data_IF_027886073821
#
_entry.id   IF_027886073821
#
_cell.length_a   1.000
_cell.length_b   1.000
_cell.length_c   1.000
_cell.angle_alpha   90.00
_cell.angle_beta   90.00
_cell.angle_gamma   90.00
#
_symmetry.space_group_name_H-M   'P 1'
#
loop_
_entity.id
_entity.type
_entity.pdbx_description
1 polymer ?
#
# COMPACT_ATOMS: atom_id res chain seq x y z
N UNK A 1 -8.52 -16.94 -8.67
CA UNK A 1 -8.50 -15.14 -8.21
C UNK A 1 -9.67 -15.03 -7.32
N UNK A 2 -10.89 -14.82 -7.68
CA UNK A 2 -12.52 -14.08 -8.04
C UNK A 2 -12.86 -15.15 -6.57
N UNK A 3 -12.39 -16.46 -6.22
CA UNK A 3 -12.04 -17.12 -5.37
C UNK A 3 -11.92 -17.20 -3.87
N UNK A 4 -10.19 -16.32 -4.05
CA UNK A 4 -10.36 -15.71 -2.46
C UNK A 4 -9.99 -14.81 -2.56
N UNK A 5 -9.51 -13.94 -3.53
CA UNK A 5 -9.13 -12.46 -3.42
C UNK A 5 -10.08 -11.66 -4.30
N UNK A 6 -10.86 -11.64 -3.85
CA UNK A 6 -12.32 -10.54 -4.91
C UNK A 6 -12.23 -9.45 -5.52
N UNK A 7 -11.34 -8.62 -4.38
CA UNK A 7 -10.32 -7.44 -4.74
C UNK A 7 -9.64 -7.47 -6.10
N UNK A 8 -8.93 -8.38 -5.90
CA UNK A 8 -7.86 -8.24 -7.28
C UNK A 8 -8.61 -9.15 -8.90
N UNK A 9 -9.35 -8.05 -9.24
CA UNK A 9 -9.66 -8.25 -10.61
C UNK A 9 -9.12 -8.58 -11.40
N UNK A 10 -7.56 -8.17 -12.00
CA UNK A 10 -6.24 -8.63 -12.49
C UNK A 10 -5.37 -8.63 -11.12
N UNK A 11 -3.99 -9.40 -11.74
CA UNK A 11 -3.29 -8.93 -11.40
C UNK A 11 -1.86 -9.05 -11.96
N UNK A 12 -0.58 -9.41 -11.66
CA UNK A 12 0.92 -9.10 -12.20
C UNK A 12 1.60 -9.78 -11.24
N UNK A 13 2.53 -11.23 -11.75
CA UNK A 13 3.55 -11.42 -10.75
C UNK A 13 4.43 -10.83 -10.96
N UNK A 14 5.41 -10.95 -9.94
CA UNK A 14 6.67 -10.16 -9.35
C UNK A 14 7.32 -11.08 -8.78
N UNK A 15 8.55 -10.89 -8.13
CA UNK A 15 9.67 -11.83 -7.72
C UNK A 15 10.08 -11.51 -6.45
N UNK A 16 9.43 -10.42 -6.16
CA UNK A 16 9.53 -10.31 -4.31
C UNK A 16 8.36 -8.93 -3.70
N UNK A 17 7.87 -9.32 -2.94
CA UNK A 17 7.11 -7.80 -2.33
C UNK A 17 7.32 -6.72 -2.33
N UNK A 18 9.19 -6.75 -2.34
CA UNK A 18 9.42 -4.91 -2.84
C UNK A 18 8.89 -4.57 -4.05
N UNK A 19 9.32 -5.71 -5.01
CA UNK A 19 8.86 -4.77 -6.28
C UNK A 19 7.29 -4.87 -6.63
N UNK A 20 6.37 -5.60 -5.76
CA UNK A 20 5.06 -5.60 -5.63
C UNK A 20 4.46 -4.07 -5.04
N UNK A 21 5.24 -3.80 -3.73
CA UNK A 21 4.56 -3.07 -3.54
C UNK A 21 5.25 -1.44 -4.07
N UNK A 22 5.96 -1.31 -4.52
CA UNK A 22 7.02 -0.51 -5.49
C UNK A 22 6.38 -0.44 -6.71
N UNK A 23 5.81 -1.37 -7.31
CA UNK A 23 4.86 -1.27 -9.00
C UNK A 23 3.53 -1.16 -7.96
N UNK A 24 3.13 -1.16 -7.34
CA UNK A 24 1.31 -1.02 -6.69
C UNK A 24 1.68 0.55 -6.22
N UNK A 25 2.46 1.41 -5.80
CA UNK A 25 2.26 2.87 -5.36
C UNK A 25 2.69 3.29 -6.87
N UNK A 26 3.65 2.94 -7.72
CA UNK A 26 3.90 3.80 -9.03
C UNK A 26 2.53 3.77 -9.79
N UNK A 27 1.91 2.57 -10.02
CA UNK A 27 0.19 2.21 -10.70
C UNK A 27 -0.21 3.46 -10.44
N UNK A 28 -0.26 3.47 -8.72
CA UNK A 28 -1.33 4.37 -7.96
C UNK A 28 -1.16 5.90 -7.86
N UNK A 29 0.59 6.64 -8.23
CA UNK A 29 0.29 7.43 -8.99
C UNK A 29 -0.07 8.05 -10.25
N UNK A 30 0.44 6.67 -11.19
CA UNK A 30 -0.02 7.47 -12.75
C UNK A 30 -1.49 7.09 -12.79
N UNK A 31 -2.37 6.50 -12.43
CA UNK A 31 -3.64 6.34 -11.89
C UNK A 31 -4.27 8.02 -11.33
N UNK A 32 -3.77 8.30 -10.60
CA UNK A 32 -4.42 9.36 -9.86
C UNK A 32 -3.66 10.54 -10.41
N UNK A 33 -2.63 10.54 -10.89
CA UNK A 33 -1.53 11.24 -11.12
C UNK A 33 -1.20 12.50 -9.83
N UNK A 34 -0.99 11.67 -8.71
CA UNK A 34 -0.64 12.47 -7.41
C UNK A 34 0.81 11.95 -7.13
N UNK A 35 1.28 12.47 -6.39
CA UNK A 35 3.09 11.91 -5.54
C UNK A 35 2.66 11.56 -4.80
N UNK A 36 1.99 12.53 -3.48
CA UNK A 36 1.58 12.23 -2.35
C UNK A 36 1.40 10.70 -1.58
N UNK A 37 2.14 9.87 -0.79
CA UNK A 37 1.67 8.29 -0.14
C UNK A 37 1.31 8.69 1.10
N UNK A 38 0.63 7.99 1.87
CA UNK A 38 0.45 8.24 3.18
C UNK A 38 0.88 6.47 3.71
N UNK A 39 1.88 6.52 4.15
CA UNK A 39 2.13 5.02 5.50
C UNK A 39 2.07 5.20 6.85
N UNK A 40 2.34 3.95 7.64
CA UNK A 40 2.36 4.24 8.64
C UNK A 40 3.56 3.58 9.28
N UNK A 41 3.95 4.52 10.86
CA UNK A 41 5.05 3.63 11.43
C UNK A 41 4.63 2.22 12.06
N UNK A 42 5.95 1.41 11.78
CA UNK A 42 6.20 0.12 11.89
C UNK A 42 5.98 -0.82 11.20
N UNK A 43 4.90 -0.08 10.35
CA UNK A 43 4.55 -1.06 8.96
C UNK A 43 5.94 -1.14 8.11
N UNK A 44 5.75 -2.02 7.13
CA UNK A 44 6.93 -2.56 6.24
C UNK A 44 6.81 -3.16 4.93
N UNK A 45 7.27 -2.57 3.96
CA UNK A 45 6.24 -2.63 2.89
C UNK A 45 7.66 -2.74 1.61
N UNK A 46 8.69 -3.51 1.95
CA UNK A 46 9.89 -3.89 0.83
C UNK A 46 10.85 -2.79 1.61
N UNK A 47 11.91 -2.26 0.16
CA UNK A 47 12.84 -1.39 0.82
C UNK A 47 12.85 -0.39 -0.41
N UNK A 48 12.06 -0.47 -1.49
CA UNK A 48 11.92 0.94 -2.40
C UNK A 48 12.35 1.95 -1.33
N UNK A 49 12.94 3.02 -2.18
CA UNK A 49 13.62 4.42 -1.44
C UNK A 49 11.95 5.32 -1.09
N UNK A 50 10.89 5.07 -1.81
CA UNK A 50 9.83 5.71 -1.27
C UNK A 50 9.00 5.69 0.29
N UNK A 51 9.18 4.38 0.51
CA UNK A 51 9.15 3.67 1.86
C UNK A 51 9.91 3.45 2.97
N UNK A 52 11.05 3.91 2.98
CA UNK A 52 11.98 3.80 3.63
C UNK A 52 11.84 5.36 4.32
N UNK A 53 10.54 5.85 4.69
CA UNK A 53 10.78 6.77 5.04
C UNK A 53 9.90 6.80 6.44
N UNK A 54 10.82 7.66 7.64
CA UNK A 54 10.16 7.63 8.69
C UNK A 54 9.17 8.83 8.91
N UNK A 55 8.36 8.92 10.03
CA UNK A 55 8.09 10.47 10.46
C UNK A 55 8.85 11.36 10.87
N UNK A 56 8.56 12.58 10.05
CA UNK A 56 8.75 13.88 10.68
C UNK A 56 8.73 14.00 12.08
N UNK A 57 9.39 15.16 12.69
CA UNK A 57 9.25 16.22 13.92
C UNK A 57 7.96 16.41 14.13
N UNK A 58 6.87 16.33 13.69
CA UNK A 58 5.36 16.53 13.91
C UNK A 58 4.10 15.78 12.97
N UNK A 59 3.16 15.52 12.94
CA UNK A 59 2.27 14.75 12.73
C UNK A 59 2.04 14.50 11.26
N UNK A 60 2.11 16.15 10.51
CA UNK A 60 2.17 16.44 9.65
C UNK A 60 3.25 16.70 8.72
N UNK A 61 4.09 16.93 9.13
CA UNK A 61 5.58 17.30 8.58
C UNK A 61 5.89 15.69 7.65
N UNK A 62 6.36 16.48 6.77
CA UNK A 62 6.73 15.65 5.44
C UNK A 62 8.37 14.57 6.40
N UNK A 63 8.60 13.47 5.81
CA UNK A 63 9.13 12.48 6.50
C UNK A 63 10.59 12.39 6.06
N UNK A 64 11.28 11.84 7.23
CA UNK A 64 12.60 11.67 6.49
C UNK A 64 13.09 10.33 6.14
N UNK A 65 14.24 10.16 5.40
CA UNK A 65 15.20 9.05 5.09
C UNK A 65 15.34 7.98 6.60
N UNK A 66 15.07 6.87 6.08
CA UNK A 66 14.94 6.20 7.51
C UNK A 66 16.51 5.37 7.21
N UNK A 67 16.83 4.96 5.73
CA UNK A 67 18.45 4.94 5.86
C UNK A 67 19.56 5.78 5.09
N UNK A 68 20.54 5.69 5.15
CA UNK A 68 21.21 6.26 4.19
C UNK A 68 20.95 6.04 2.88
N UNK A 69 21.38 6.58 1.70
CA UNK A 69 21.43 6.49 -0.04
C UNK A 69 20.21 6.66 0.03
N UNK A 70 19.27 7.56 0.85
CA UNK A 70 17.71 7.78 -0.13
C UNK A 70 17.80 9.02 0.01
N UNK A 71 17.86 9.95 -1.11
CA UNK A 71 17.61 11.32 -1.25
C UNK A 71 16.46 11.95 -0.40
N UNK A 72 17.00 12.92 0.16
CA UNK A 72 16.08 14.26 0.65
C UNK A 72 14.64 14.16 0.15
N UNK A 73 14.84 14.53 -1.33
CA UNK A 73 14.10 14.82 -2.18
C UNK A 73 12.92 14.27 -2.64
N UNK A 74 13.25 12.43 -2.37
CA UNK A 74 12.34 11.38 -2.10
C UNK A 74 11.35 11.81 -0.94
N UNK A 75 11.57 11.67 0.11
CA UNK A 75 10.86 11.97 1.30
C UNK A 75 9.49 13.06 1.37
N UNK A 76 9.81 14.09 0.63
CA UNK A 76 8.54 14.59 0.69
C UNK A 76 7.52 14.39 0.48
N UNK A 77 7.45 13.61 -0.11
CA UNK A 77 6.10 12.56 -1.33
C UNK A 77 5.91 11.55 -0.92
N UNK A 78 5.88 10.81 0.91
CA UNK A 78 5.70 9.91 1.77
C UNK A 78 4.99 10.73 2.89
N UNK A 79 4.26 10.86 3.73
CA UNK A 79 3.37 11.30 5.02
C UNK A 79 3.58 9.94 5.76
N UNK A 80 4.84 9.95 6.99
CA UNK A 80 4.52 8.39 7.96
C UNK A 80 3.36 8.87 8.93
N UNK A 81 2.45 8.21 9.27
CA UNK A 81 1.33 8.49 10.30
C UNK A 81 1.59 6.91 11.37
N UNK A 82 0.95 7.64 12.99
CA UNK A 82 0.85 6.60 13.56
C UNK A 82 -0.50 4.96 12.98
N UNK A 83 0.30 4.25 13.57
CA UNK A 83 -0.97 3.05 12.89
C UNK A 83 -2.18 3.13 14.24
N UNK A 84 -3.12 3.06 14.10
CA UNK A 84 -4.46 3.24 14.47
C UNK A 84 -4.54 4.62 15.23
N UNK A 85 -3.63 5.82 14.64
CA UNK A 85 -4.07 7.40 14.60
C UNK A 85 -5.29 7.78 14.00
N UNK A 86 -6.81 7.83 14.16
CA UNK A 86 -7.58 8.12 13.40
C UNK A 86 -7.60 9.69 13.36
N UNK A 87 -7.22 10.65 14.61
CA UNK A 87 -7.46 11.48 14.26
C UNK A 87 -6.24 12.17 13.29
N UNK A 88 -5.01 11.54 13.04
CA UNK A 88 -3.81 11.64 12.26
C UNK A 88 -4.46 11.55 10.96
N UNK A 89 -4.91 10.60 10.68
CA UNK A 89 -5.70 10.23 8.85
C UNK A 89 -6.28 11.48 9.21
N UNK A 90 -7.18 11.69 9.79
CA UNK A 90 -8.25 12.82 9.41
C UNK A 90 -7.50 14.19 8.83
N UNK A 91 -6.76 14.79 9.53
CA UNK A 91 -5.96 15.64 10.08
C UNK A 91 -4.89 15.64 8.16
N UNK A 92 -4.19 14.58 8.08
CA UNK A 92 -3.57 14.60 6.85
C UNK A 92 -4.50 14.38 5.58
N UNK A 93 -5.82 13.52 5.42
CA UNK A 93 -6.54 14.04 4.45
C UNK A 93 -7.23 15.53 4.39
N UNK A 94 -7.31 16.37 5.55
CA UNK A 94 -8.12 17.58 5.41
C UNK A 94 -6.73 18.31 4.97
N UNK A 95 -5.54 18.20 4.89
CA UNK A 95 -5.07 19.13 4.69
C UNK A 95 -4.00 19.00 3.41
N UNK A 96 -4.24 17.37 2.85
CA UNK A 96 -3.54 16.95 1.78
C UNK A 96 -4.31 15.66 1.03
N UNK A 97 -5.57 16.19 1.02
CA UNK A 97 -6.58 14.89 0.39
C UNK A 97 -6.58 15.16 -1.03
N UNK A 98 -6.43 16.61 -1.94
CA UNK A 98 -6.44 16.18 -3.45
C UNK A 98 -4.93 16.03 -3.58
N UNK A 99 -3.79 16.16 -2.79
CA UNK A 99 -2.07 15.68 -3.33
C UNK A 99 -2.29 13.74 -3.10
N UNK A 100 -3.03 13.24 -2.18
CA UNK A 100 -2.62 11.90 -2.04
C UNK A 100 -3.17 11.26 -3.31
N UNK A 101 -2.20 10.29 -3.44
CA UNK A 101 -2.24 9.29 -4.15
C UNK A 101 -2.75 7.90 -3.61
N UNK A 102 -2.50 7.63 -2.73
CA UNK A 102 -2.98 6.17 -2.36
C UNK A 102 -2.45 6.44 -0.46
N UNK A 103 -3.10 5.31 0.25
CA UNK A 103 -2.46 5.08 1.24
C UNK A 103 -2.57 3.70 1.43
N UNK A 104 -0.75 3.13 1.79
CA UNK A 104 -0.63 2.10 1.95
C UNK A 104 -0.40 1.01 3.38
N UNK A 105 -0.86 0.37 3.65
CA UNK A 105 -0.97 -0.03 5.19
C UNK A 105 -0.77 -1.83 5.33
N UNK A 106 -0.01 -2.21 6.14
CA UNK A 106 -0.49 -3.64 6.52
C UNK A 106 -1.71 -3.71 7.50
N UNK A 107 -3.16 -4.46 6.68
CA UNK A 107 -4.31 -4.96 7.40
C UNK A 107 -4.17 -5.11 9.24
N UNK A 108 -3.28 -6.06 8.95
CA UNK A 108 -2.56 -6.28 10.38
C UNK A 108 -1.10 -6.34 10.31
N UNK A 109 -0.48 -5.43 11.44
CA UNK A 109 0.44 -5.18 11.52
C UNK A 109 2.02 -6.17 11.20
N UNK A 110 2.48 -6.89 10.88
CA UNK A 110 3.12 -8.32 11.48
C UNK A 110 4.19 -7.76 11.75
N UNK A 111 5.21 -6.72 11.07
CA UNK A 111 6.23 -6.31 11.85
C UNK A 111 6.51 -5.49 12.69
N UNK A 112 5.03 -5.09 13.54
CA UNK A 112 5.47 -4.65 14.32
C UNK A 112 4.52 -5.94 15.80
N UNK A 113 5.07 -6.57 15.69
CA UNK A 113 4.48 -7.67 16.30
C UNK A 113 2.94 -8.14 16.52
N UNK A 114 2.78 -8.18 15.06
CA UNK A 114 0.94 -8.46 14.82
C UNK A 114 0.05 -7.66 15.53
N UNK A 115 0.43 -6.28 15.68
CA UNK A 115 -0.96 -5.17 15.87
C UNK A 115 -1.61 -5.22 14.73
N UNK A 116 -3.03 -5.44 15.76
CA UNK A 116 -4.69 -5.28 15.19
C UNK A 116 -4.71 -3.74 14.56
N UNK A 117 -5.61 -4.09 13.62
CA UNK A 117 -6.28 -2.00 13.84
C UNK A 117 -7.31 -2.24 14.75
N UNK A 118 -7.39 -1.16 14.91
CA UNK A 118 -8.58 -1.05 15.80
C UNK A 118 -9.94 -0.94 15.24
N UNK A 119 -10.74 -0.91 16.03
CA UNK A 119 -12.39 -0.80 15.19
C UNK A 119 -12.44 0.45 14.34
N UNK A 120 -12.87 -0.04 13.27
CA UNK A 120 -13.13 1.69 12.64
C UNK A 120 -11.72 2.26 11.54
N UNK A 121 -10.43 1.59 12.19
CA UNK A 121 -9.47 2.31 11.10
C UNK A 121 -9.55 1.85 9.58
N UNK A 122 -9.24 0.35 9.48
CA UNK A 122 -9.78 0.50 8.46
C UNK A 122 -10.57 1.00 7.23
N UNK A 123 -11.85 0.92 7.89
CA UNK A 123 -13.24 1.57 7.38
C UNK A 123 -12.88 3.22 7.16
N UNK A 124 -12.08 3.73 7.76
CA UNK A 124 -12.18 5.07 7.99
C UNK A 124 -11.17 5.08 6.57
N UNK A 125 -9.99 4.63 6.25
CA UNK A 125 -8.94 4.49 5.48
C UNK A 125 -9.66 4.43 4.60
N UNK A 126 -10.51 3.34 3.94
CA UNK A 126 -11.46 3.28 2.49
C UNK A 126 -12.59 4.28 2.50
N UNK A 127 -12.70 5.31 3.37
CA UNK A 127 -13.62 5.78 3.54
C UNK A 127 -13.07 7.49 2.87
N UNK A 128 -11.90 7.36 3.66
CA UNK A 128 -11.34 8.74 3.30
C UNK A 128 -10.58 8.29 1.68
N UNK A 129 -9.50 7.73 1.23
CA UNK A 129 -9.47 7.48 -0.17
C UNK A 129 -10.52 7.61 -0.82
N UNK A 130 -11.82 7.01 -0.77
CA UNK A 130 -12.98 7.14 -1.65
C UNK A 130 -13.32 8.16 -1.73
N UNK A 131 -13.31 9.09 -0.89
CA UNK A 131 -13.99 10.74 -0.50
C UNK A 131 -13.24 11.66 -1.69
N UNK A 132 -11.42 10.78 -1.76
CA UNK A 132 -10.49 11.83 -1.68
C UNK A 132 -10.01 11.84 -3.33
N UNK A 133 -10.82 10.40 -4.09
CA UNK A 133 -10.57 10.05 -5.29
C UNK A 133 -8.80 9.43 -4.79
N UNK A 134 -8.15 8.82 -4.05
CA UNK A 134 -6.96 8.16 -3.37
C UNK A 134 -7.46 6.95 -3.27
N UNK A 135 -6.41 6.06 -3.93
CA UNK A 135 -6.36 4.43 -3.68
C UNK A 135 -5.67 3.70 -1.94
N UNK A 136 -6.66 2.88 -1.79
CA UNK A 136 -6.11 2.32 -0.33
C UNK A 136 -5.66 0.76 -1.18
N UNK A 137 -4.55 0.84 -0.65
CA UNK A 137 -3.41 -0.43 -0.97
C UNK A 137 -3.23 -1.30 0.25
N UNK A 138 -3.84 -2.24 0.22
CA UNK A 138 -3.37 -3.12 1.42
C UNK A 138 -1.94 -4.46 1.43
N UNK A 139 -0.76 -3.72 1.88
CA UNK A 139 -0.20 -4.84 1.86
C UNK A 139 -0.56 -6.08 2.71
N UNK A 140 -1.15 -7.09 1.72
CA UNK A 140 -1.09 -8.36 2.28
C UNK A 140 0.25 -9.35 1.66
N UNK A 141 1.35 -9.13 1.72
CA UNK A 141 2.69 -9.89 1.87
C UNK A 141 2.95 -10.83 2.74
N UNK A 142 2.25 -10.59 4.09
CA UNK A 142 2.34 -11.30 5.45
C UNK A 142 1.25 -12.01 5.30
N UNK A 143 0.02 -11.21 5.55
CA UNK A 143 -1.23 -11.15 5.69
C UNK A 143 -1.89 -12.16 4.45
N UNK A 144 -2.04 -12.27 3.58
CA UNK A 144 -2.26 -12.66 2.21
C UNK A 144 -2.05 -14.80 2.50
N UNK A 145 -3.32 -15.28 2.59
CA UNK A 145 -3.70 -16.34 2.56
C UNK A 145 -2.83 -17.12 3.89
N UNK A 146 -2.16 -16.20 4.98
CA UNK A 146 -1.53 -16.69 6.15
C UNK A 146 -2.71 -17.16 7.56
N UNK A 147 -3.05 -15.62 7.21
CA UNK A 147 -4.07 -15.44 8.51
C UNK A 147 -6.38 -15.43 8.26
N UNK A 148 -6.50 -15.76 6.70
CA UNK A 148 -7.71 -16.51 6.26
C UNK A 148 -7.26 -16.84 4.52
N UNK A 149 -8.25 -17.17 3.70
CA UNK A 149 -8.19 -18.11 2.61
C UNK A 149 -8.21 -16.97 1.82
N UNK A 150 -8.72 -15.54 1.99
CA UNK A 150 -9.25 -14.25 1.56
C UNK A 150 -8.47 -13.02 2.31
N UNK A 151 -7.22 -13.72 3.17
CA UNK A 151 -6.33 -12.68 3.49
C UNK A 151 -6.87 -12.07 4.58
N UNK A 152 -6.36 -10.80 5.52
CA UNK A 152 -6.90 -10.04 6.24
C UNK A 152 -8.29 -9.40 5.85
N UNK A 153 -7.89 -8.67 4.63
CA UNK A 153 -9.51 -8.22 3.74
C UNK A 153 -10.79 -9.19 3.93
N UNK A 154 -10.75 -9.94 3.97
CA UNK A 154 -11.73 -11.15 3.84
C UNK A 154 -12.25 -11.08 5.68
N UNK A 155 -11.28 -10.83 6.84
CA UNK A 155 -11.62 -10.93 8.27
C UNK A 155 -12.20 -9.70 8.35
N UNK A 156 -11.96 -8.10 7.69
CA UNK A 156 -12.28 -7.23 7.89
C UNK A 156 -13.40 -6.71 7.10
N UNK A 157 -13.36 -7.70 5.88
CA UNK A 157 -14.79 -7.25 4.89
C UNK A 157 -14.28 -5.57 4.40
N UNK A 158 -13.21 -5.34 4.59
CA UNK A 158 -12.95 -4.32 3.02
C UNK A 158 -12.25 -4.69 2.08
N UNK A 159 -12.78 -3.98 0.97
CA UNK A 159 -11.99 -4.13 -0.28
C UNK A 159 -11.27 -3.03 -0.74
N UNK A 160 -9.51 -3.20 -1.06
CA UNK A 160 -9.16 -2.38 -1.16
C UNK A 160 -8.57 -2.38 -2.97
N UNK A 161 -8.24 -1.18 -3.09
CA UNK A 161 -8.34 -1.03 -4.61
C UNK A 161 -7.61 -1.80 -5.31
N UNK A 162 -6.25 -2.05 -4.40
CA UNK A 162 -4.79 -2.57 -4.86
C UNK A 162 -4.49 -3.28 -3.72
N UNK A 163 -4.25 -4.67 -4.10
CA UNK A 163 -3.52 -5.38 -2.75
C UNK A 163 -2.40 -6.16 -3.25
N UNK A 164 -1.30 -6.03 -2.52
CA UNK A 164 0.07 -7.04 -2.81
C UNK A 164 0.29 -8.23 -1.92
N UNK A 165 0.93 -9.21 -2.48
CA UNK A 165 0.75 -10.29 -2.32
C UNK A 165 2.33 -11.06 -2.16
N UNK A 166 2.97 -11.47 -1.45
CA UNK A 166 4.29 -12.65 -1.56
C UNK A 166 4.66 -13.57 0.00
N UNK A 167 5.68 -14.02 0.26
CA UNK A 167 5.82 -14.70 0.92
C UNK A 167 5.25 -16.27 0.67
N UNK A 168 4.21 -16.37 1.39
CA UNK A 168 3.46 -17.70 1.15
C UNK A 168 2.97 -18.26 0.05
N UNK A 169 2.61 -17.35 -0.64
CA UNK A 169 2.37 -17.28 -2.34
C UNK A 169 3.30 -18.00 -3.00
N UNK A 170 4.11 -17.97 -2.82
CA UNK A 170 5.63 -18.54 -3.60
C UNK A 170 5.69 -19.92 -3.23
N UNK A 171 6.00 -19.99 -2.09
CA UNK A 171 5.68 -21.90 -1.20
C UNK A 171 7.23 -22.01 -1.10
N UNK A 172 7.90 -21.03 -0.57
CA UNK A 172 9.65 -20.91 -0.82
C UNK A 172 10.15 -20.49 -2.40
N UNK A 173 9.39 -20.23 -3.29
CA UNK A 173 10.51 -19.71 -3.97
C UNK A 173 9.72 -17.74 -4.27
N UNK A 174 10.82 -17.29 -5.26
CA UNK A 174 10.71 -15.90 -5.18
C UNK A 174 9.81 -15.54 -6.11
N UNK A 175 8.50 -15.49 -5.62
CA UNK A 175 7.16 -15.25 -6.23
C UNK A 175 6.21 -13.73 -5.90
N UNK A 176 6.04 -12.95 -6.35
CA UNK A 176 5.01 -11.73 -5.27
C UNK A 176 4.11 -12.10 -6.10
N UNK A 177 3.30 -11.43 -5.67
CA UNK A 177 1.80 -10.34 -6.67
C UNK A 177 1.65 -9.10 -6.70
N UNK A 178 1.37 -7.95 -7.42
CA UNK A 178 0.01 -7.14 -6.97
C UNK A 178 -0.66 -6.93 -8.17
N UNK A 179 -2.26 -6.56 -7.55
CA UNK A 179 -3.13 -6.69 -8.42
C UNK A 179 -4.28 -5.59 -7.53
N UNK A 180 -5.48 -5.82 -7.98
CA UNK A 180 -7.17 -4.95 -7.72
C UNK A 180 -7.55 -4.38 -8.70
N UNK A 181 -8.05 -3.73 -8.79
CA UNK A 181 -9.72 -3.40 -9.73
C UNK A 181 -9.37 -2.94 -11.45
N UNK A 182 -9.96 -3.61 -12.17
CA UNK A 182 -9.07 -3.94 -13.50
C UNK A 182 -9.25 -3.05 -14.16
N UNK A 183 -9.76 -1.47 -13.72
CA UNK A 183 -9.46 0.38 -14.43
C UNK A 183 -8.33 0.35 -14.29
N UNK A 184 -8.29 0.41 -12.40
CA UNK A 184 -6.59 0.57 -12.29
C UNK A 184 -5.29 0.03 -13.30
N UNK A 185 -5.59 -1.10 -12.78
CA UNK A 185 -4.64 -2.11 -13.42
C UNK A 185 -4.41 -2.11 -15.25
N UNK A 186 -5.74 -1.71 -15.95
CA UNK A 186 -5.48 -1.43 -17.21
C UNK A 186 -4.36 0.05 -17.45
N UNK A 187 -3.81 0.39 -15.75
CA UNK A 187 -3.20 1.82 -16.76
C UNK A 187 -1.52 0.91 -16.85
N UNK A 188 -1.50 -0.34 -16.82
CA UNK A 188 -0.15 -1.10 -16.72
C UNK A 188 0.29 -1.08 -18.30
N UNK A 189 1.50 -1.10 -18.38
CA UNK A 189 1.91 -1.49 -19.65
C UNK A 189 1.52 -2.77 -19.92
N UNK A 190 1.40 -3.50 -20.73
CA UNK A 190 1.56 -2.70 -22.21
C UNK A 190 0.20 -2.05 -22.58
N UNK A 191 -1.12 -2.48 -21.81
CA UNK A 191 -2.52 -1.81 -22.13
C UNK A 191 -2.47 -0.11 -21.57
N UNK A 192 -1.58 0.60 -20.90
CA UNK A 192 -1.73 1.72 -20.44
C UNK A 192 -0.48 2.35 -19.92
N UNK A 193 0.00 3.66 -19.83
CA UNK A 193 1.36 4.44 -19.88
C UNK A 193 1.92 4.15 -18.65
N UNK A 194 1.60 3.47 -17.36
CA UNK A 194 2.43 3.06 -16.17
C UNK A 194 3.56 1.60 -16.67
N UNK A 195 4.70 2.36 -16.75
CA UNK A 195 5.92 1.03 -16.91
C UNK A 195 5.91 -0.05 -15.57
N UNK A 196 6.29 -0.90 -15.67
CA UNK A 196 6.44 -2.50 -14.92
C UNK A 196 6.87 -3.47 -16.12
N UNK A 197 8.20 -3.72 -15.96
CA UNK A 197 8.93 -4.88 -16.50
C UNK A 197 9.50 -5.78 -15.57
N UNK A 198 9.92 -6.66 -15.94
CA UNK A 198 11.01 -8.05 -15.33
C UNK A 198 10.55 -9.54 -15.51
N UNK A 199 11.38 -10.36 -15.38
CA UNK A 199 11.66 -11.14 -15.79
C UNK A 199 11.39 -12.39 -14.57
N UNK A 200 10.74 -13.47 -14.40
CA UNK A 200 10.16 -14.24 -13.47
C UNK A 200 11.21 -15.31 -13.91
#
# INVERSE_FOLDING_TARGET
RREFIPSMQRLRMVSTGTEATMSAIRLARGFTKRDLIIKFEGCYHGHVDSLLIKAGSGALTHGQPSSPGIPKSLAKHTLTLRYNDIDAVNQAFQSHGREIAAVIVEPIAGNMNMIKPIPGFLELLQDRCKANDSLLIFDEVMTGFRVAKGGAQSIYNIEPDLTTLGKIIGGGLPAAAFGGRKEIMSHLSPEGPVYQAGTL
#
